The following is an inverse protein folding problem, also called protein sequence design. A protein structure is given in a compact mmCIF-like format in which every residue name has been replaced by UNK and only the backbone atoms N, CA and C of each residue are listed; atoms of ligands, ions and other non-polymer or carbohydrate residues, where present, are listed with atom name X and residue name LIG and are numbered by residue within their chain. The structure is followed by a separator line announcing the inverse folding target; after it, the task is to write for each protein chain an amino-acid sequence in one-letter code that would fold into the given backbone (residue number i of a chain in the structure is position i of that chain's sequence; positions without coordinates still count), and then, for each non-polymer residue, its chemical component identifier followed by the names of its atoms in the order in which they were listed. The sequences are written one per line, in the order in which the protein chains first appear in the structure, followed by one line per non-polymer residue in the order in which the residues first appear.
data_IF_244392521679
#
_entry.id   IF_244392521679
#
_cell.length_a   1.000
_cell.length_b   1.000
_cell.length_c   1.000
_cell.angle_alpha   90.00
_cell.angle_beta   90.00
_cell.angle_gamma   90.00
#
_symmetry.space_group_name_H-M   'P 1'
#
loop_
_entity.id
_entity.type
_entity.pdbx_description
1 polymer ?
#
# COMPACT_ATOMS: atom_id res chain seq x y z
N UNK A 1 -2.32 20.75 -7.68
CA UNK A 1 -1.51 19.68 -8.13
C UNK A 1 -2.11 18.66 -8.93
N UNK A 2 -1.97 18.30 -10.22
CA UNK A 2 -2.30 17.32 -10.69
C UNK A 2 -1.94 15.50 -10.12
N UNK A 3 -3.14 14.92 -11.13
CA UNK A 3 -2.72 13.09 -10.66
C UNK A 3 -1.07 13.08 -11.07
N UNK A 4 -0.55 13.49 -12.17
CA UNK A 4 0.66 13.50 -12.79
C UNK A 4 1.67 13.82 -11.54
N UNK A 5 1.41 15.23 -11.35
CA UNK A 5 2.52 15.29 -10.22
C UNK A 5 2.67 15.04 -9.07
N UNK A 6 1.19 14.24 -8.66
CA UNK A 6 1.12 13.60 -7.54
C UNK A 6 2.07 12.19 -7.50
N UNK A 7 1.86 11.62 -8.75
CA UNK A 7 2.59 10.12 -8.89
C UNK A 7 4.12 10.56 -8.94
N UNK A 8 4.48 11.67 -9.68
CA UNK A 8 5.99 12.12 -9.86
C UNK A 8 6.22 12.18 -8.19
N UNK A 9 5.84 13.10 -7.35
CA UNK A 9 6.38 13.14 -6.11
C UNK A 9 6.19 11.72 -5.36
N UNK A 10 5.52 10.96 -5.35
CA UNK A 10 5.16 9.81 -4.76
C UNK A 10 6.42 8.50 -5.34
N UNK A 11 6.98 8.84 -6.63
CA UNK A 11 7.82 8.24 -7.45
C UNK A 11 9.58 8.59 -6.55
N UNK A 12 9.62 9.97 -5.94
CA UNK A 12 10.62 10.28 -5.44
C UNK A 12 11.09 10.23 -4.35
N UNK A 13 9.50 10.45 -3.50
CA UNK A 13 9.90 9.46 -2.17
C UNK A 13 10.22 8.53 -2.08
N UNK A 14 9.98 7.19 -2.94
CA UNK A 14 10.21 5.73 -3.04
C UNK A 14 11.52 5.94 -3.33
N UNK A 15 12.51 6.87 -4.16
CA UNK A 15 13.64 7.07 -4.55
C UNK A 15 14.28 7.35 -3.35
N UNK A 16 13.97 8.06 -2.71
CA UNK A 16 14.72 8.62 -1.37
C UNK A 16 14.77 7.45 -0.23
N UNK A 17 13.61 6.99 -0.21
CA UNK A 17 13.50 6.22 0.65
C UNK A 17 14.65 4.78 -0.05
N UNK A 18 14.25 4.61 -0.51
CA UNK A 18 15.60 3.39 -1.40
C UNK A 18 17.20 3.78 -1.02
N UNK A 19 17.28 4.96 -0.97
CA UNK A 19 18.29 5.65 -0.72
C UNK A 19 19.36 5.32 0.52
N UNK A 20 17.28 5.98 1.83
CA UNK A 20 18.14 5.83 2.88
C UNK A 20 18.70 4.53 3.06
N UNK A 21 17.77 3.21 2.81
CA UNK A 21 17.56 2.14 2.83
C UNK A 21 19.39 1.45 2.69
N UNK A 22 20.06 2.24 1.98
CA UNK A 22 21.59 1.68 1.69
C UNK A 22 22.50 2.25 2.68
N UNK A 23 22.13 3.17 3.24
CA UNK A 23 23.13 4.07 4.66
C UNK A 23 22.58 3.98 5.77
N UNK A 24 23.11 2.36 6.17
CA UNK A 24 22.50 1.81 7.91
C UNK A 24 23.25 2.92 9.00
N UNK A 25 23.34 4.18 8.56
CA UNK A 25 22.94 5.50 10.00
C UNK A 25 22.60 6.29 9.47
N UNK A 26 21.29 5.66 9.10
CA UNK A 26 19.75 6.45 8.17
C UNK A 26 18.76 5.46 8.88
N UNK A 27 19.07 4.42 8.59
CA UNK A 27 17.78 3.28 9.43
C UNK A 27 17.28 3.59 10.16
N UNK A 28 15.43 4.02 10.28
CA UNK A 28 14.86 4.07 11.69
C UNK A 28 13.68 2.48 11.95
N UNK A 29 14.48 1.48 11.03
CA UNK A 29 14.00 0.25 10.92
C UNK A 29 12.32 -0.10 10.38
N UNK A 30 12.16 1.14 9.35
CA UNK A 30 10.66 1.11 8.83
C UNK A 30 10.74 1.14 7.31
N UNK A 31 12.02 1.31 6.81
CA UNK A 31 12.08 1.53 5.40
C UNK A 31 11.50 0.34 4.82
N UNK A 32 11.13 -0.86 5.09
CA UNK A 32 10.67 -1.78 4.52
C UNK A 32 9.12 -1.53 4.65
N UNK A 33 8.70 -1.15 5.73
CA UNK A 33 7.23 -0.60 6.15
C UNK A 33 6.69 0.40 4.76
N UNK A 34 7.49 1.46 4.95
CA UNK A 34 7.12 2.76 4.24
C UNK A 34 7.36 2.61 2.83
N UNK A 35 8.58 1.76 2.56
CA UNK A 35 8.21 0.95 0.79
C UNK A 35 7.52 0.51 0.43
N UNK A 36 6.74 -0.44 1.02
CA UNK A 36 5.82 -1.31 0.89
C UNK A 36 4.23 0.00 0.69
N UNK A 37 4.06 0.73 2.17
CA UNK A 37 3.05 1.62 1.68
C UNK A 37 3.04 2.86 0.25
N UNK A 38 4.36 3.15 0.07
CA UNK A 38 4.87 4.11 -1.17
C UNK A 38 4.28 3.19 -2.14
N UNK A 39 4.57 2.12 -2.58
CA UNK A 39 4.55 1.23 -4.09
C UNK A 39 2.92 1.02 -3.72
N UNK A 40 2.11 0.98 -3.12
CA UNK A 40 0.85 0.25 -3.18
C UNK A 40 0.28 1.66 -3.61
N UNK A 41 0.14 3.07 -3.02
CA UNK A 41 -0.03 4.35 -3.53
C UNK A 41 0.46 4.12 -4.69
N UNK A 42 2.03 4.22 -5.25
CA UNK A 42 1.91 4.58 -6.35
C UNK A 42 1.56 3.42 -7.67
N UNK A 43 1.14 2.31 -7.14
CA UNK A 43 0.11 1.54 -8.02
C UNK A 43 -1.24 2.28 -8.66
N UNK A 44 -2.07 2.91 -6.96
CA UNK A 44 -2.91 2.74 -7.40
C UNK A 44 -3.60 4.03 -7.85
N UNK A 45 -2.25 5.28 -7.60
CA UNK A 45 -2.28 6.59 -8.64
C UNK A 45 -2.20 6.00 -9.99
N UNK A 46 -1.24 5.43 -10.27
CA UNK A 46 -0.76 5.18 -12.28
C UNK A 46 -2.13 4.59 -12.27
N UNK A 47 -3.07 3.39 -11.59
CA UNK A 47 -3.85 3.48 -12.14
C UNK A 47 -5.08 4.44 -12.62
N UNK A 48 -5.12 5.46 -11.65
CA UNK A 48 -5.77 6.96 -11.57
C UNK A 48 -5.32 7.00 -12.77
N UNK A 49 -4.51 7.90 -13.03
CA UNK A 49 -3.82 8.39 -14.01
C UNK A 49 -3.84 7.72 -15.46
N UNK A 50 -3.67 6.12 -15.74
CA UNK A 50 -4.00 5.65 -16.78
C UNK A 50 -5.42 5.94 -17.57
N UNK A 51 -6.95 5.84 -16.06
CA UNK A 51 -7.82 5.95 -16.61
C UNK A 51 -7.94 7.45 -17.08
N UNK A 52 -7.31 7.87 -16.38
CA UNK A 52 -7.77 9.90 -16.81
C UNK A 52 -6.71 9.85 -18.64
N UNK A 53 -6.02 9.40 -19.06
CA UNK A 53 -5.59 9.05 -20.34
C UNK A 53 -6.04 8.37 -21.49
N UNK A 54 -6.49 7.03 -21.07
CA UNK A 54 -7.15 6.49 -21.60
C UNK A 54 -8.84 6.51 -22.17
N UNK A 55 -9.34 6.92 -21.24
CA UNK A 55 -10.64 7.15 -20.86
C UNK A 55 -11.44 6.12 -20.98
N UNK A 56 -12.29 5.46 -21.97
CA UNK A 56 -12.99 4.46 -22.39
C UNK A 56 -12.49 3.66 -22.69
N UNK A 57 -11.44 3.70 -23.53
CA UNK A 57 -10.01 2.75 -24.17
C UNK A 57 -9.59 2.31 -22.54
N UNK A 58 -9.91 2.22 -21.36
CA UNK A 58 -9.27 1.40 -20.52
C UNK A 58 -10.93 0.05 -20.14
N UNK A 59 -11.53 -0.15 -21.29
CA UNK A 59 -12.42 -1.41 -21.34
C UNK A 59 -11.78 -2.03 -22.46
N UNK A 60 -11.00 -2.17 -22.82
CA UNK A 60 -10.03 -2.93 -24.20
C UNK A 60 -9.55 -3.67 -23.73
N UNK A 61 -9.37 -5.10 -24.45
CA UNK A 61 -8.02 -6.17 -24.12
C UNK A 61 -7.44 -6.50 -25.19
N UNK A 62 -6.40 -7.04 -25.12
CA UNK A 62 -6.25 -7.54 -26.23
C UNK A 62 -5.18 -6.85 -27.02
N UNK A 63 -5.28 -6.90 -28.39
CA UNK A 63 -5.09 -6.83 -29.65
C UNK A 63 -5.79 -4.66 -29.87
N UNK A 64 -7.15 -4.69 -29.28
CA UNK A 64 -7.43 -3.79 -29.18
C UNK A 64 -7.03 -2.45 -28.62
N UNK A 65 -6.65 -3.25 -27.02
CA UNK A 65 -6.21 -2.37 -26.33
C UNK A 65 -4.94 -1.54 -26.48
N UNK A 66 -4.65 -0.14 -26.20
CA UNK A 66 -3.49 0.38 -26.24
C UNK A 66 -2.32 -0.50 -25.20
N UNK A 67 -1.02 -0.42 -25.50
CA UNK A 67 -0.27 -1.42 -25.24
C UNK A 67 -0.77 -3.16 -24.93
N UNK A 68 -1.67 -3.19 -25.79
CA UNK A 68 -1.50 -4.82 -26.03
C UNK A 68 -2.39 -5.59 -24.61
N UNK A 69 -3.38 -4.46 -23.77
CA UNK A 69 -3.73 -4.77 -22.42
C UNK A 69 -2.77 -5.12 -21.32
N UNK A 70 -1.73 -4.41 -21.36
CA UNK A 70 -0.65 -4.82 -20.13
C UNK A 70 -1.33 -3.46 -19.30
N UNK A 71 -1.38 -2.20 -19.55
CA UNK A 71 -2.18 -1.33 -18.37
C UNK A 71 -3.20 -1.45 -17.50
N UNK A 72 -4.25 -2.11 -18.51
CA UNK A 72 -5.53 -2.64 -18.08
C UNK A 72 -5.22 -3.44 -16.96
N UNK A 73 -4.56 -4.94 -17.69
CA UNK A 73 -3.97 -5.49 -16.36
C UNK A 73 -3.40 -5.16 -14.99
N UNK A 74 -2.29 -3.85 -15.42
CA UNK A 74 -1.95 -3.45 -14.52
C UNK A 74 -3.09 -2.48 -13.35
N UNK A 75 -4.11 -2.13 -14.16
CA UNK A 75 -5.06 -1.46 -13.32
C UNK A 75 -6.21 -2.44 -12.73
N UNK A 76 -6.36 -3.51 -12.93
CA UNK A 76 -6.63 -4.77 -12.46
C UNK A 76 -6.24 -5.29 -11.13
N UNK A 77 -4.57 -5.55 -10.88
CA UNK A 77 -3.91 -5.93 -10.21
C UNK A 77 -3.27 -5.10 -8.92
N UNK A 78 -3.90 -3.85 -9.34
CA UNK A 78 -3.28 -2.36 -8.33
C UNK A 78 -3.76 -2.50 -7.12
N UNK A 79 -5.18 -3.47 -6.68
CA UNK A 79 -5.22 -3.19 -5.67
C UNK A 79 -4.32 -4.31 -4.49
N UNK A 80 -4.15 -5.48 -5.46
CA UNK A 80 -3.62 -6.67 -4.61
C UNK A 80 -2.29 -6.49 -3.89
N UNK A 81 -1.08 -5.95 -4.26
CA UNK A 81 -0.66 -5.28 -3.33
C UNK A 81 -1.03 -4.26 -1.88
N UNK A 82 -1.84 -4.02 -2.12
CA UNK A 82 -2.48 -3.48 -0.58
C UNK A 82 -2.88 -4.23 0.01
N UNK A 83 -3.17 -5.94 -0.21
CA UNK A 83 -3.59 -6.61 0.91
C UNK A 83 -1.78 -7.54 0.76
N UNK A 84 -1.64 -8.36 -0.05
CA UNK A 84 -0.79 -9.41 0.53
C UNK A 84 0.78 -8.99 0.86
N UNK A 85 1.43 -9.44 1.54
CA UNK A 85 2.57 -8.55 2.52
C UNK A 85 2.12 -7.99 3.39
N UNK A 86 1.64 -8.28 4.21
CA UNK A 86 0.57 -7.38 5.21
C UNK A 86 0.02 -6.15 4.67
N UNK A 87 -0.86 -5.98 5.63
CA UNK A 87 -2.24 -4.67 4.56
C UNK A 87 -1.53 -3.65 5.17
N UNK A 88 -1.70 -2.41 4.51
CA UNK A 88 -1.37 -1.27 4.24
C UNK A 88 -1.58 -0.61 5.59
N UNK A 89 -2.86 -1.04 6.24
CA UNK A 89 -3.17 -0.57 7.85
C UNK A 89 -2.26 -1.80 8.55
N UNK A 90 -2.45 -2.65 8.45
CA UNK A 90 -0.85 -3.62 9.30
C UNK A 90 0.42 -3.04 9.23
N UNK A 91 1.01 -2.53 7.99
CA UNK A 91 2.35 -1.91 7.65
C UNK A 91 2.35 -0.65 8.56
N UNK A 92 1.49 0.05 8.58
CA UNK A 92 1.27 1.87 9.75
C UNK A 92 1.22 1.15 10.99
N UNK A 93 0.31 0.20 11.51
CA UNK A 93 1.26 -0.16 12.97
C UNK A 93 2.18 -0.30 13.44
N UNK A 94 3.10 -1.62 12.05
CA UNK A 94 4.49 -1.66 12.39
C UNK A 94 5.34 -0.38 12.41
N UNK A 95 4.95 0.50 11.96
CA UNK A 95 5.68 1.66 11.57
C UNK A 95 5.38 2.40 13.05
N UNK A 96 4.21 2.98 13.38
CA UNK A 96 3.77 3.22 14.57
C UNK A 96 4.31 2.43 16.03
N UNK A 97 4.10 1.40 16.06
CA UNK A 97 4.99 0.65 17.14
C UNK A 97 6.11 0.72 17.17
N UNK A 98 6.86 0.25 16.42
CA UNK A 98 8.42 0.01 16.24
C UNK A 98 9.10 1.28 15.48
N UNK A 99 8.99 2.32 14.87
CA UNK A 99 9.60 3.33 14.85
C UNK A 99 9.24 4.72 15.55
N UNK A 100 7.89 5.12 15.64
CA UNK A 100 7.41 5.95 16.32
C UNK A 100 7.47 6.24 17.90
N UNK A 101 7.43 4.50 18.36
CA UNK A 101 6.93 4.16 19.73
C UNK A 101 5.80 4.29 20.56
N UNK A 102 4.96 4.45 19.41
CA UNK A 102 3.12 4.30 19.80
C UNK A 102 3.10 3.21 20.63
N UNK A 103 1.82 3.24 21.51
CA UNK A 103 1.64 2.15 22.60
C UNK A 103 0.80 0.95 21.36
N UNK A 104 0.96 -0.44 21.59
CA UNK A 104 0.57 -1.15 21.02
C UNK A 104 -1.07 -0.90 21.33
N UNK A 105 -1.88 -1.75 20.57
CA UNK A 105 -3.70 -1.75 20.41
C UNK A 105 -3.93 -2.28 21.65
N UNK A 106 -4.34 -2.93 22.90
CA UNK A 106 -4.69 -3.27 23.77
C UNK A 106 -5.91 -4.43 23.07
N UNK A 107 -5.27 -6.14 23.51
CA UNK A 107 -5.40 -7.16 22.67
C UNK A 107 -5.79 -7.93 23.73
N UNK A 108 -6.45 -9.19 23.82
CA UNK A 108 -5.99 -10.21 24.73
C UNK A 108 -4.71 -10.89 24.49
N UNK A 109 -4.99 -11.41 26.15
CA UNK A 109 -3.58 -11.97 26.26
C UNK A 109 -3.47 -13.46 24.85
N UNK A 110 -2.09 -13.37 24.36
CA UNK A 110 -1.91 -14.32 23.43
C UNK A 110 -1.99 -15.85 24.00
N UNK A 111 -2.69 -16.32 25.27
CA UNK A 111 -2.42 -17.18 26.29
C UNK A 111 -4.36 -17.72 26.56
N UNK A 112 -4.82 -16.51 26.42
CA UNK A 112 -6.38 -16.53 26.43
C UNK A 112 -7.01 -17.52 25.19
N UNK A 113 -7.50 -19.10 25.22
CA UNK A 113 -8.01 -19.23 24.97
C UNK A 113 -9.31 -18.72 23.56
N UNK A 114 -9.10 -18.94 22.42
CA UNK A 114 -10.50 -17.73 21.69
C UNK A 114 -11.97 -18.00 22.20
N UNK A 115 -12.32 -19.42 23.06
CA UNK A 115 -13.81 -19.36 23.59
C UNK A 115 -13.96 -18.46 24.61
N UNK A 116 -12.25 -17.69 25.09
CA UNK A 116 -12.91 -16.72 26.16
C UNK A 116 -12.45 -15.68 26.04
N UNK A 117 -12.92 -15.54 24.88
CA UNK A 117 -12.28 -13.88 24.38
C UNK A 117 -13.95 -13.00 24.06
N UNK A 118 -13.65 -12.06 24.57
CA UNK A 118 -14.93 -11.62 24.58
C UNK A 118 -15.49 -10.98 23.12
N UNK A 119 -16.31 -12.03 22.73
CA UNK A 119 -17.14 -11.72 21.72
C UNK A 119 -18.16 -10.61 21.46
N UNK A 120 -18.17 -9.47 20.66
CA UNK A 120 -18.51 -8.16 20.57
C UNK A 120 -20.31 -8.88 20.17
N UNK A 121 -21.09 -8.94 21.64
CA UNK A 121 -22.44 -9.53 21.32
C UNK A 121 -23.44 -8.21 21.06
N UNK A 122 -23.46 -8.12 19.80
CA UNK A 122 -24.36 -7.08 19.34
C UNK A 122 -25.38 -7.64 19.75
N UNK A 123 -26.05 -7.39 21.20
CA UNK A 123 -27.47 -7.39 21.49
C UNK A 123 -28.37 -6.37 20.20
N UNK A 124 -29.09 -6.87 18.81
CA UNK A 124 -30.02 -6.57 18.53
C UNK A 124 -31.58 -6.30 19.18
#
# INVERSE_FOLDING_TARGET
MCIRDRLHTELELMRMNARRTRHKSQQTGGEGNLAKILMTSALHRTRELAGAILGPEMILWGEEAATGGVIQEMAIFSPAPSIYGGTDEVQRNIIGERVLGLPKEPGPDKDTPFSELLQNKTDW
#
